data_IF_913810636000
#
_entry.id   IF_913810636000
#
_cell.length_a   1.000
_cell.length_b   1.000
_cell.length_c   1.000
_cell.angle_alpha   90.00
_cell.angle_beta   90.00
_cell.angle_gamma   90.00
#
_symmetry.space_group_name_H-M   'P 1'
#
loop_
_entity.id
_entity.type
_entity.pdbx_description
1 polymer ?
#
# COMPACT_ATOMS: atom_id res chain seq x y z
N UNK A 1 -11.20 -1.94 -2.87
CA UNK A 1 -10.52 -0.69 -2.73
C UNK A 1 -11.07 -0.01 -3.98
N UNK A 2 -11.66 1.08 -3.38
CA UNK A 2 -12.21 2.90 -4.41
C UNK A 2 -11.51 3.56 -4.78
N UNK A 3 -10.98 3.25 -6.22
CA UNK A 3 -10.42 4.00 -7.06
C UNK A 3 -10.37 4.98 -7.68
N UNK A 4 -12.03 5.55 -7.69
CA UNK A 4 -12.25 6.62 -8.06
C UNK A 4 -11.96 7.79 -6.93
N UNK A 5 -12.32 7.14 -5.15
CA UNK A 5 -12.03 8.44 -4.27
C UNK A 5 -10.24 8.30 -4.38
N UNK A 6 -9.31 7.34 -4.21
CA UNK A 6 -8.04 7.57 -4.51
C UNK A 6 -7.57 8.54 -5.75
N UNK A 7 -8.36 8.53 -6.73
CA UNK A 7 -7.62 9.67 -7.44
C UNK A 7 -8.20 10.77 -7.09
N UNK A 8 -9.39 10.97 -6.33
CA UNK A 8 -9.39 12.01 -5.91
C UNK A 8 -8.61 13.04 -4.63
N UNK A 9 -7.87 11.74 -4.09
CA UNK A 9 -7.11 12.25 -3.02
C UNK A 9 -5.94 12.34 -3.13
N UNK A 10 -5.28 11.82 -4.57
CA UNK A 10 -3.98 11.39 -5.31
C UNK A 10 -3.69 12.95 -6.24
N UNK A 11 -4.03 14.35 -5.80
CA UNK A 11 -3.92 15.44 -6.53
C UNK A 11 -2.27 16.21 -6.53
N UNK A 12 -1.53 16.25 -7.86
CA UNK A 12 -0.47 16.44 -8.01
C UNK A 12 0.94 15.11 -7.94
N UNK A 13 0.00 13.80 -7.69
CA UNK A 13 0.83 12.78 -7.90
C UNK A 13 1.09 12.42 -9.14
N UNK A 14 2.48 12.18 -9.66
CA UNK A 14 2.57 11.67 -10.95
C UNK A 14 3.26 10.22 -11.00
N UNK A 15 2.46 9.60 -12.53
CA UNK A 15 2.98 8.17 -12.51
C UNK A 15 3.66 7.58 -11.22
N UNK A 16 5.08 7.91 -11.32
CA UNK A 16 5.91 7.13 -10.11
C UNK A 16 5.54 7.28 -8.77
N UNK A 17 4.51 8.30 -8.22
CA UNK A 17 4.62 8.52 -7.12
C UNK A 17 2.91 7.45 -7.05
N UNK A 18 1.77 7.53 -7.72
CA UNK A 18 1.04 6.96 -7.67
C UNK A 18 1.46 4.50 -7.77
N UNK A 19 2.60 4.61 -8.32
CA UNK A 19 3.36 2.85 -8.01
C UNK A 19 3.87 3.18 -6.99
N UNK A 20 5.01 4.47 -6.20
CA UNK A 20 5.20 4.22 -4.66
C UNK A 20 4.09 3.95 -3.66
N UNK A 21 2.67 4.89 -3.96
CA UNK A 21 1.78 4.48 -3.56
C UNK A 21 1.09 2.69 -3.28
N UNK A 22 0.94 2.78 -4.42
CA UNK A 22 0.61 1.73 -4.64
C UNK A 22 1.18 0.15 -3.91
N UNK A 23 2.54 0.65 -3.89
CA UNK A 23 4.20 -0.07 -3.07
C UNK A 23 3.70 0.01 -1.56
N UNK A 24 3.57 1.04 -1.02
CA UNK A 24 3.26 1.09 0.38
C UNK A 24 2.30 0.94 1.07
N UNK A 25 1.28 0.84 -0.02
CA UNK A 25 -0.45 0.52 0.73
C UNK A 25 -0.01 -1.53 0.40
N UNK A 26 0.57 -1.86 -0.40
CA UNK A 26 0.99 -3.54 -0.60
C UNK A 26 1.83 -3.61 0.82
N UNK A 27 2.66 -3.49 1.00
CA UNK A 27 4.01 -2.80 2.11
C UNK A 27 2.90 -3.35 3.22
N UNK A 28 2.28 -2.14 3.46
CA UNK A 28 1.08 -2.11 4.70
C UNK A 28 0.49 -3.70 5.10
N UNK A 29 0.06 -3.85 4.06
CA UNK A 29 -0.86 -5.35 3.97
C UNK A 29 0.18 -5.99 4.53
N UNK A 30 1.65 -6.95 3.74
CA UNK A 30 2.38 -7.53 4.82
C UNK A 30 2.33 -7.11 5.95
N UNK A 31 2.97 -5.93 6.17
CA UNK A 31 3.35 -5.56 7.87
C UNK A 31 2.55 -6.15 8.71
N UNK A 32 0.73 -5.89 8.69
CA UNK A 32 -0.39 -6.24 9.23
C UNK A 32 0.26 -8.14 9.25
N UNK A 33 0.03 -8.54 8.07
CA UNK A 33 0.46 -10.09 8.52
C UNK A 33 1.33 -10.64 8.72
N UNK A 34 2.80 -10.43 9.07
CA UNK A 34 4.08 -10.68 9.41
C UNK A 34 3.87 -10.96 11.11
N UNK A 35 3.10 -10.42 11.43
CA UNK A 35 2.55 -11.01 13.27
C UNK A 35 1.93 -12.51 12.75
N UNK A 36 1.48 -12.76 11.83
CA UNK A 36 1.55 -13.91 11.60
C UNK A 36 2.32 -15.10 10.76
N UNK A 37 3.31 -14.28 10.08
CA UNK A 37 3.88 -15.13 9.22
C UNK A 37 5.32 -15.73 9.96
N UNK A 38 5.45 -16.92 10.40
CA UNK A 38 6.46 -17.34 10.49
C UNK A 38 7.69 -17.13 9.62
N UNK A 39 8.74 -16.60 10.31
CA UNK A 39 10.18 -16.06 9.57
C UNK A 39 11.47 -16.72 9.56
N UNK A 40 11.12 -18.36 10.15
CA UNK A 40 11.98 -19.21 10.62
C UNK A 40 11.86 -20.32 9.21
N UNK A 41 10.01 -20.03 8.53
CA UNK A 41 9.43 -20.74 7.64
C UNK A 41 10.47 -20.48 6.31
N UNK A 42 10.56 -21.62 5.60
CA UNK A 42 10.90 -21.57 4.16
C UNK A 42 9.62 -21.12 2.91
N UNK A 43 8.46 -21.42 3.45
CA UNK A 43 7.62 -20.82 2.84
C UNK A 43 6.44 -20.41 3.54
N UNK A 44 5.48 -19.57 2.90
CA UNK A 44 4.07 -19.25 3.93
C UNK A 44 3.15 -19.98 3.21
N UNK A 45 2.25 -20.19 4.54
CA UNK A 45 0.79 -20.74 4.12
C UNK A 45 0.01 -20.47 2.97
N UNK A 46 -0.05 -20.74 2.05
CA UNK A 46 -0.97 -20.53 1.14
C UNK A 46 -2.78 -20.12 1.29
N UNK A 47 -3.29 -20.68 2.64
CA UNK A 47 -4.55 -19.85 3.34
C UNK A 47 -3.76 -18.06 3.65
N UNK A 48 -2.63 -18.36 4.09
CA UNK A 48 -2.47 -16.68 4.69
C UNK A 48 -2.14 -16.13 3.55
N UNK A 49 -1.82 -16.56 2.37
CA UNK A 49 -1.49 -15.87 1.15
C UNK A 49 -2.78 -15.48 0.19
N UNK A 50 -3.45 -16.50 0.36
CA UNK A 50 -5.17 -16.14 -0.56
C UNK A 50 -5.66 -15.22 0.32
N UNK A 51 -5.63 -14.95 1.40
CA UNK A 51 -6.07 -13.82 2.42
C UNK A 51 -5.50 -12.39 2.64
N UNK A 52 -4.57 -12.59 1.62
CA UNK A 52 -3.85 -11.00 1.74
C UNK A 52 -4.47 -10.01 0.58
N UNK A 53 -5.17 -9.22 0.78
CA UNK A 53 -5.78 -8.47 -0.29
C UNK A 53 -5.50 -7.22 0.23
N UNK A 54 -5.10 -5.99 -0.69
CA UNK A 54 -4.98 -4.80 -0.16
C UNK A 54 -6.05 -4.01 -0.17
N UNK A 55 -6.52 -3.43 0.82
CA UNK A 55 -7.94 -2.29 0.98
C UNK A 55 -8.05 -0.97 1.05
N UNK A 56 -8.82 -0.54 1.23
CA UNK A 56 -8.99 0.88 1.43
C UNK A 56 -7.92 1.72 2.66
N UNK A 57 -7.61 0.82 3.94
CA UNK A 57 -7.78 1.50 4.43
C UNK A 57 -6.41 1.76 5.00
N UNK A 58 -5.21 0.63 3.56
CA UNK A 58 -4.08 0.72 3.30
C UNK A 58 -4.04 1.32 2.69
N UNK A 59 -4.50 2.17 1.44
CA UNK A 59 -4.33 3.34 0.79
C UNK A 59 -4.62 4.50 1.75
N UNK A 60 -5.23 4.53 2.71
CA UNK A 60 -5.49 6.04 3.36
C UNK A 60 -4.24 5.90 4.10
N UNK A 61 -3.57 4.89 5.02
CA UNK A 61 -2.31 4.54 5.63
C UNK A 61 -1.30 5.37 4.70
N UNK A 62 -1.17 4.93 3.32
CA UNK A 62 -0.09 4.85 2.42
C UNK A 62 -0.35 6.63 1.80
N UNK A 63 -1.70 7.11 1.87
CA UNK A 63 -1.68 8.69 1.46
C UNK A 63 -1.02 9.71 2.56
N UNK A 64 -1.82 8.93 3.88
CA UNK A 64 -0.75 10.15 5.04
C UNK A 64 0.47 9.89 5.05
N UNK A 65 1.39 8.86 4.61
CA UNK A 65 2.88 9.06 4.37
C UNK A 65 2.98 9.32 3.19
N UNK A 66 3.05 9.35 2.50
CA UNK A 66 3.07 9.94 0.59
C UNK A 66 2.92 11.43 0.45
N UNK A 67 3.90 12.12 0.02
CA UNK A 67 4.00 13.43 -0.05
C UNK A 67 4.14 13.05 -1.95
N UNK A 68 2.88 14.22 -2.59
CA UNK A 68 3.49 14.12 -4.20
C UNK A 68 4.68 14.69 -4.76
N UNK A 69 4.93 14.44 -5.36
CA UNK A 69 6.75 14.83 -6.20
C UNK A 69 6.91 16.24 -6.84
N UNK A 70 5.13 16.47 -7.78
CA UNK A 70 5.30 17.49 -8.43
C UNK A 70 4.44 18.62 -7.74
N UNK A 71 4.64 18.94 -5.93
CA UNK A 71 4.36 19.49 -4.88
C UNK A 71 5.85 19.76 -3.85
N UNK A 72 6.97 18.68 -4.19
CA UNK A 72 8.43 19.33 -3.38
C UNK A 72 9.50 19.81 -3.89
N UNK A 73 9.45 20.77 -5.09
CA UNK A 73 9.75 21.70 -5.73
C UNK A 73 9.19 22.83 -5.60
N UNK A 74 8.35 23.43 -4.87
CA UNK A 74 7.55 24.67 -5.23
C UNK A 74 7.88 25.47 -3.69
#
# INVERSE_FOLDING_TARGET
VDLERVAKDTHGYVGADLAALCTEAALQCIREKMDVIDLEDDAIDAEILNSMAVTNEHFKTALGSSNPSALRET
#
